data_IF_451855034104
#
_entry.id   IF_451855034104
#
_cell.length_a   1.000
_cell.length_b   1.000
_cell.length_c   1.000
_cell.angle_alpha   90.00
_cell.angle_beta   90.00
_cell.angle_gamma   90.00
#
_symmetry.space_group_name_H-M   'P 1'
#
loop_
_entity.id
_entity.type
_entity.pdbx_description
1 polymer ?
#
# COMPACT_ATOMS: atom_id res chain seq x y z
N UNK A 1 18.69 8.70 13.62
CA UNK A 1 17.56 9.87 14.05
C UNK A 1 16.34 9.19 12.69
N UNK A 2 15.24 9.20 13.15
CA UNK A 2 14.13 8.78 12.88
C UNK A 2 13.18 10.72 12.65
N UNK A 3 12.23 10.66 11.75
CA UNK A 3 11.80 12.18 11.62
C UNK A 3 10.30 11.70 11.27
N UNK A 4 9.58 12.31 11.56
CA UNK A 4 8.06 12.60 11.66
C UNK A 4 7.39 13.48 11.19
N UNK A 5 6.32 13.86 9.93
CA UNK A 5 5.74 14.74 8.98
C UNK A 5 4.65 14.80 9.45
N UNK A 6 3.66 15.07 9.72
CA UNK A 6 2.19 15.16 10.27
C UNK A 6 1.70 13.81 11.03
N UNK A 7 0.25 13.77 11.31
CA UNK A 7 -0.75 13.68 12.44
C UNK A 7 -0.33 12.25 12.49
N UNK A 8 0.30 10.62 12.19
CA UNK A 8 0.64 9.69 12.35
C UNK A 8 0.99 9.31 13.89
N UNK A 9 0.69 8.71 14.72
CA UNK A 9 0.95 8.12 16.17
C UNK A 9 2.59 7.83 16.00
N UNK A 10 3.18 8.15 16.72
CA UNK A 10 4.61 7.88 16.50
C UNK A 10 5.14 6.35 17.82
N UNK A 11 4.13 6.16 18.63
CA UNK A 11 4.33 5.18 19.38
C UNK A 11 4.11 3.22 18.90
N UNK A 12 3.73 3.59 17.60
CA UNK A 12 3.32 2.12 16.97
C UNK A 12 4.16 2.25 15.89
N UNK A 13 5.20 2.77 15.46
CA UNK A 13 5.88 2.95 14.43
C UNK A 13 7.54 2.81 15.66
N UNK A 14 8.07 1.28 14.60
CA UNK A 14 9.85 1.02 14.66
C UNK A 14 10.26 1.05 14.04
N UNK A 15 11.48 1.34 13.98
CA UNK A 15 12.72 1.14 13.17
C UNK A 15 12.80 -0.09 12.25
N UNK A 16 13.52 -0.11 11.39
CA UNK A 16 13.23 -1.85 10.60
C UNK A 16 13.23 -1.23 8.99
N UNK A 17 12.91 -2.34 8.09
CA UNK A 17 13.64 -2.85 6.80
C UNK A 17 12.08 -2.61 5.88
N UNK A 18 10.86 -2.47 6.12
CA UNK A 18 9.72 -2.44 5.48
C UNK A 18 9.33 -1.13 5.14
N UNK A 19 9.06 -1.27 3.91
CA UNK A 19 8.67 0.34 3.14
C UNK A 19 7.19 -0.03 3.54
N UNK A 20 6.22 1.08 3.64
CA UNK A 20 4.92 1.33 3.09
C UNK A 20 4.47 2.13 2.26
N UNK A 21 3.03 2.51 1.69
CA UNK A 21 2.59 3.35 1.01
C UNK A 21 1.09 2.78 1.21
N UNK A 22 0.39 4.26 1.53
CA UNK A 22 -0.98 3.72 1.43
C UNK A 22 -1.40 5.49 0.97
N UNK A 23 -3.00 4.99 0.48
CA UNK A 23 -4.00 5.94 0.37
C UNK A 23 -4.64 6.74 1.82
N UNK A 24 -4.83 5.34 2.54
CA UNK A 24 -5.54 5.50 4.03
C UNK A 24 -4.28 6.17 4.85
N UNK A 25 -4.87 7.23 5.82
CA UNK A 25 -4.10 6.96 7.12
C UNK A 25 -4.35 6.13 8.34
N UNK A 26 -4.91 5.76 8.58
CA UNK A 26 -5.79 4.76 9.46
C UNK A 26 -5.17 2.92 9.35
N UNK A 27 -5.09 2.86 7.42
CA UNK A 27 -4.64 1.34 7.04
C UNK A 27 -3.61 1.75 7.02
N UNK A 28 -2.46 2.65 6.34
CA UNK A 28 -1.17 3.08 7.27
C UNK A 28 -0.79 2.23 8.50
N UNK A 29 -1.25 3.12 9.63
CA UNK A 29 -1.69 2.49 10.72
C UNK A 29 -1.51 1.34 11.42
N UNK A 30 -2.65 0.69 10.86
CA UNK A 30 -2.79 -0.61 10.61
C UNK A 30 -1.98 -1.63 10.44
N UNK A 31 -1.27 -1.58 9.07
CA UNK A 31 -0.07 -2.42 8.69
C UNK A 31 1.08 -1.85 9.49
N UNK A 32 1.67 -0.54 9.89
CA UNK A 32 2.49 -0.03 10.86
C UNK A 32 2.37 -0.92 11.98
N UNK A 33 1.44 -1.59 12.55
CA UNK A 33 1.01 -1.61 13.52
C UNK A 33 1.24 -3.35 14.25
N UNK A 34 0.87 -3.93 12.94
CA UNK A 34 0.85 -5.43 12.40
C UNK A 34 2.53 -5.48 12.27
N UNK A 35 3.04 -5.10 11.57
CA UNK A 35 4.74 -4.99 11.62
C UNK A 35 5.54 -4.91 12.49
N UNK A 36 5.04 -3.60 13.40
CA UNK A 36 5.71 -3.96 14.81
C UNK A 36 5.56 -4.62 15.48
N UNK A 37 3.76 -5.44 15.80
CA UNK A 37 3.43 -6.61 16.93
C UNK A 37 4.54 -7.76 16.11
N UNK A 38 4.83 -7.80 14.82
CA UNK A 38 5.26 -9.48 14.80
C UNK A 38 6.72 -8.99 14.53
N UNK A 39 7.48 -7.70 15.27
CA UNK A 39 8.94 -7.60 15.64
C UNK A 39 9.49 -6.99 13.87
N UNK A 40 8.72 -6.77 13.76
CA UNK A 40 9.32 -5.91 12.37
C UNK A 40 9.10 -4.72 12.51
N UNK A 41 9.83 -3.44 11.29
CA UNK A 41 9.98 -2.45 11.78
C UNK A 41 10.19 -1.84 10.19
N UNK A 42 9.62 -0.33 10.09
CA UNK A 42 9.46 0.23 9.06
C UNK A 42 10.68 0.94 8.60
N UNK A 43 11.22 0.99 7.79
CA UNK A 43 12.64 1.72 6.72
C UNK A 43 11.41 3.37 6.22
N UNK A 44 10.28 3.73 6.33
CA UNK A 44 9.85 4.52 5.95
C UNK A 44 8.28 3.76 5.87
N UNK A 45 7.34 5.17 6.00
CA UNK A 45 5.72 4.72 5.63
C UNK A 45 4.98 6.28 5.27
N UNK A 46 4.30 6.00 3.99
CA UNK A 46 4.06 6.93 3.24
C UNK A 46 2.42 7.56 3.33
N UNK A 47 1.62 7.75 3.53
CA UNK A 47 0.32 8.62 3.31
C UNK A 47 0.39 9.04 2.21
N UNK A 48 -0.27 9.01 0.67
CA UNK A 48 0.04 9.82 -0.48
C UNK A 48 -1.51 10.62 -0.42
N UNK A 49 -2.36 10.09 -0.02
CA UNK A 49 -3.73 10.62 0.15
C UNK A 49 -4.76 9.87 -0.36
N UNK A 50 -6.12 10.35 -0.33
CA UNK A 50 -7.28 9.14 -1.14
C UNK A 50 -7.71 10.46 -1.88
N UNK A 51 -7.03 11.70 -2.13
CA UNK A 51 -7.91 12.40 -3.47
C UNK A 51 -7.43 12.12 -4.81
N UNK A 52 -8.25 12.29 -5.65
CA UNK A 52 -8.03 11.51 -6.97
C UNK A 52 -6.61 12.76 -7.58
N UNK A 53 -6.59 13.91 -7.24
CA UNK A 53 -5.21 15.01 -7.88
C UNK A 53 -4.36 14.84 -6.34
N UNK A 54 -3.38 14.32 -6.14
CA UNK A 54 -2.37 13.77 -5.03
C UNK A 54 -0.74 14.42 -5.54
N UNK A 55 -0.38 14.05 -4.32
CA UNK A 55 1.86 14.71 -5.10
C UNK A 55 1.78 13.21 -5.65
N UNK A 56 2.45 13.06 -4.67
CA UNK A 56 3.54 11.58 -5.45
C UNK A 56 2.43 10.56 -5.58
N UNK A 57 2.08 9.79 -6.63
CA UNK A 57 1.74 8.70 -6.16
C UNK A 57 2.21 7.01 -6.33
N UNK A 58 1.47 5.96 -5.90
CA UNK A 58 1.81 4.98 -5.65
C UNK A 58 3.41 4.17 -6.80
N UNK A 59 3.33 4.78 -7.85
CA UNK A 59 4.35 4.44 -8.86
C UNK A 59 5.64 5.05 -8.34
N UNK A 60 5.73 6.14 -8.03
CA UNK A 60 6.85 7.21 -7.73
C UNK A 60 7.27 6.73 -6.31
N UNK A 61 6.43 5.92 -5.09
CA UNK A 61 7.08 5.74 -3.99
C UNK A 61 7.49 4.37 -4.15
N UNK A 62 6.90 3.77 -4.95
CA UNK A 62 7.78 2.43 -5.00
C UNK A 62 8.92 2.30 -5.90
N UNK A 63 9.37 3.19 -6.64
CA UNK A 63 10.50 3.29 -7.16
C UNK A 63 11.90 3.72 -5.96
N UNK A 64 11.16 4.87 -5.44
CA UNK A 64 12.25 5.27 -4.14
C UNK A 64 12.14 4.09 -3.41
N UNK A 65 11.15 2.97 -2.76
CA UNK A 65 11.40 1.89 -2.05
C UNK A 65 12.44 0.77 -2.46
N UNK A 66 12.32 1.04 -4.33
CA UNK A 66 13.33 -0.12 -4.79
C UNK A 66 14.57 0.15 -5.23
N UNK A 67 14.83 1.09 -4.99
CA UNK A 67 15.79 2.03 -5.23
C UNK A 67 16.87 2.00 -3.32
N UNK A 68 16.21 1.85 -2.59
CA UNK A 68 16.50 2.40 -1.10
C UNK A 68 17.20 1.14 -0.26
N UNK A 69 18.46 1.14 -0.42
CA UNK A 69 19.47 -0.03 -0.06
C UNK A 69 18.91 -0.63 1.44
N UNK A 70 18.17 0.52 2.46
CA UNK A 70 17.22 -0.17 4.05
C UNK A 70 15.82 -0.56 3.93
N UNK A 71 15.69 -0.51 2.57
CA UNK A 71 14.53 -1.39 2.34
C UNK A 71 14.24 -2.79 1.87
N UNK A 72 13.67 -3.65 2.89
CA UNK A 72 13.98 -4.99 1.62
C UNK A 72 12.82 -5.65 1.15
N UNK A 73 11.47 -5.07 1.94
CA UNK A 73 10.35 -5.68 1.18
C UNK A 73 9.29 -4.30 1.83
N UNK A 74 7.93 -4.30 0.91
CA UNK A 74 6.82 -3.26 0.40
C UNK A 74 5.44 -3.80 1.04
N UNK A 75 5.03 -2.97 2.03
CA UNK A 75 3.13 -2.98 1.83
C UNK A 75 2.94 -2.25 1.09
N UNK A 76 2.30 -2.43 -0.09
CA UNK A 76 1.95 -1.68 -0.50
C UNK A 76 -0.04 -1.52 -0.77
N UNK A 77 -0.59 -0.34 -0.35
CA UNK A 77 -1.96 0.05 0.16
C UNK A 77 -3.07 0.68 -0.88
N UNK A 78 -4.10 0.13 -1.21
CA UNK A 78 -4.91 1.65 -1.96
C UNK A 78 -6.08 0.69 -1.44
N UNK A 79 -6.85 1.78 -2.64
CA UNK A 79 -8.10 1.35 -2.71
C UNK A 79 -9.66 1.51 -3.99
N UNK A 80 -10.22 1.14 -3.77
CA UNK A 80 -11.38 1.61 -5.00
C UNK A 80 -10.53 2.71 -6.10
N UNK A 81 -11.35 3.04 -7.43
CA UNK A 81 -11.00 4.27 -7.78
C UNK A 81 -9.97 4.37 -8.77
N UNK A 82 -9.83 4.96 -9.88
CA UNK A 82 -8.86 5.56 -10.82
C UNK A 82 -7.97 4.18 -10.76
N UNK A 83 -6.23 4.31 -11.33
CA UNK A 83 -5.83 3.64 -12.20
C UNK A 83 -4.29 3.20 -11.43
N UNK A 84 -3.79 3.74 -10.47
CA UNK A 84 -2.52 4.37 -9.84
C UNK A 84 -1.85 2.99 -9.34
N UNK A 85 -2.62 2.15 -8.64
CA UNK A 85 -2.06 1.10 -8.08
C UNK A 85 -2.39 -0.26 -9.09
N UNK A 86 -2.95 -0.40 -10.34
CA UNK A 86 -2.67 -1.04 -11.70
C UNK A 86 -1.33 -0.49 -12.21
N UNK A 87 -1.40 0.90 -12.48
CA UNK A 87 -0.31 1.58 -12.95
C UNK A 87 1.33 0.78 -12.23
N UNK A 88 1.25 1.04 -10.71
CA UNK A 88 2.38 0.69 -9.87
C UNK A 88 2.66 -0.75 -9.85
N UNK A 89 1.35 -1.62 -9.93
CA UNK A 89 1.69 -3.49 -9.85
C UNK A 89 2.51 -3.57 -11.10
N UNK A 90 2.14 -3.23 -12.33
CA UNK A 90 2.69 -3.53 -13.97
C UNK A 90 3.91 -2.81 -13.55
N UNK A 91 3.93 -1.76 -13.45
CA UNK A 91 5.69 -1.16 -13.69
C UNK A 91 6.52 -2.06 -12.46
N UNK A 92 6.04 -2.84 -11.43
CA UNK A 92 6.74 -3.04 -10.53
C UNK A 92 7.32 -4.89 -10.73
N UNK A 93 6.15 -4.92 -11.98
CA UNK A 93 6.55 -6.46 -11.93
C UNK A 93 7.64 -6.27 -13.08
N UNK A 94 7.84 -5.19 -14.10
CA UNK A 94 8.88 -5.26 -15.03
C UNK A 94 10.69 -4.74 -14.36
N UNK A 95 10.21 -3.98 -12.71
CA UNK A 95 11.07 -3.14 -12.09
C UNK A 95 11.72 -3.44 -10.59
N UNK A 96 10.87 -4.40 -10.49
CA UNK A 96 10.69 -3.92 -8.65
C UNK A 96 11.85 -5.28 -8.38
N UNK A 97 12.66 -5.30 -7.76
CA UNK A 97 13.75 -6.28 -6.96
C UNK A 97 12.82 -7.10 -5.75
N UNK A 98 12.17 -6.38 -5.07
CA UNK A 98 11.82 -6.45 -3.81
C UNK A 98 10.38 -6.87 -3.29
N UNK A 99 10.38 -8.10 -2.62
CA UNK A 99 8.98 -8.12 -2.61
C UNK A 99 8.18 -7.98 -2.38
N UNK A 100 6.62 -7.76 -2.55
CA UNK A 100 5.68 -6.44 -2.47
C UNK A 100 4.24 -7.25 -1.63
N UNK A 101 3.77 -6.83 -0.92
CA UNK A 101 2.30 -7.35 -0.52
C UNK A 101 1.12 -6.24 -0.42
N UNK A 102 0.12 -6.69 -1.36
CA UNK A 102 -0.77 -5.39 -2.10
C UNK A 102 -2.38 -6.03 -1.07
N UNK A 103 -2.52 -4.84 -1.18
CA UNK A 103 -3.48 -4.97 -0.49
C UNK A 103 -4.99 -3.57 -0.74
N UNK A 104 -6.33 -3.95 -1.32
CA UNK A 104 -7.20 -3.07 -1.96
C UNK A 104 -8.22 -3.04 -1.04
N UNK A 105 -8.88 -2.04 -0.37
CA UNK A 105 -9.66 -1.19 0.35
C UNK A 105 -11.21 -1.25 -0.67
N UNK A 106 -12.21 -1.96 -0.04
CA UNK A 106 -13.39 -0.92 -0.82
C UNK A 106 -13.88 -1.99 -1.44
N UNK A 107 -14.06 -3.74 -1.14
CA UNK A 107 -14.24 -4.93 -1.97
C UNK A 107 -15.43 -5.19 -1.75
N UNK A 108 -16.48 -4.21 -0.87
CA UNK A 108 -17.70 -4.28 -0.74
C UNK A 108 -18.42 -2.71 -0.71
N UNK A 109 -17.42 -1.87 -1.55
CA UNK A 109 -18.24 -1.19 -2.30
C UNK A 109 -19.30 -1.26 -3.43
N UNK A 110 -20.23 -0.30 -3.37
CA UNK A 110 -21.21 -0.59 -4.15
C UNK A 110 -21.03 0.20 -5.10
N UNK A 111 -21.53 0.21 -6.85
CA UNK A 111 -21.36 0.56 -8.01
C UNK A 111 -21.60 2.29 -7.92
N UNK A 112 -20.89 2.88 -8.43
CA UNK A 112 -21.08 4.68 -8.30
C UNK A 112 -21.79 5.48 -7.20
N UNK A 113 -21.05 4.58 -6.28
CA UNK A 113 -21.04 5.42 -4.79
C UNK A 113 -19.74 5.59 -4.36
N UNK A 114 -19.18 6.83 -4.22
CA UNK A 114 -18.29 7.81 -3.57
C UNK A 114 -17.74 7.18 -1.90
N UNK A 115 -16.58 6.93 -1.71
CA UNK A 115 -16.38 6.29 -0.62
C UNK A 115 -15.51 7.13 0.29
N UNK A 116 -16.01 8.07 1.49
CA UNK A 116 -14.96 8.57 1.99
C UNK A 116 -14.16 9.68 1.34
N UNK A 117 -12.76 8.93 0.97
CA UNK A 117 -12.02 9.84 -0.03
C UNK A 117 -12.49 10.22 -1.00
N UNK A 118 -12.33 11.52 -1.82
CA UNK A 118 -12.56 12.25 -3.22
C UNK A 118 -12.48 11.34 -3.79
N UNK A 119 -11.45 10.34 -4.11
CA UNK A 119 -10.62 9.44 -5.27
C UNK A 119 -11.39 8.08 -5.15
N UNK A 120 -11.87 7.74 -3.95
CA UNK A 120 -12.88 6.53 -3.67
C UNK A 120 -14.07 6.58 -4.64
N UNK A 121 -14.01 6.35 -5.93
CA UNK A 121 -15.19 6.29 -6.83
C UNK A 121 -15.29 5.08 -8.12
N UNK A 122 -15.96 4.11 -8.01
CA UNK A 122 -15.37 3.88 -9.21
C UNK A 122 -16.35 4.00 -10.31
N UNK A 123 -15.46 4.32 -11.57
CA UNK A 123 -15.62 4.55 -12.47
C UNK A 123 -16.30 3.79 -13.82
N UNK A 124 -15.30 2.72 -13.38
CA UNK A 124 -15.82 1.34 -14.47
C UNK A 124 -14.79 -0.02 -13.89
N UNK A 125 -15.18 -0.72 -14.68
CA UNK A 125 -14.59 -2.03 -14.14
C UNK A 125 -13.11 -2.55 -13.22
N UNK A 126 -12.63 -1.94 -14.63
CA UNK A 126 -11.03 -1.69 -13.78
C UNK A 126 -10.78 -0.94 -12.62
N UNK A 127 -11.33 -0.26 -11.94
CA UNK A 127 -11.42 0.93 -10.91
C UNK A 127 -12.09 -0.20 -9.44
N UNK A 128 -12.43 -1.26 -9.68
CA UNK A 128 -12.90 -2.40 -8.51
C UNK A 128 -11.65 -2.88 -8.09
N UNK A 129 -12.37 -3.39 -6.46
CA UNK A 129 -10.71 -3.91 -5.70
C UNK A 129 -10.61 -4.78 -6.20
N UNK A 130 -11.66 -5.92 -6.63
CA UNK A 130 -11.13 -7.12 -6.93
C UNK A 130 -10.56 -6.98 -8.67
N UNK A 131 -10.52 -6.27 -9.91
CA UNK A 131 -9.82 -6.07 -10.61
C UNK A 131 -8.65 -5.42 -10.47
N UNK A 132 -8.40 -4.41 -9.37
CA UNK A 132 -6.86 -4.11 -8.93
C UNK A 132 -6.14 -5.17 -8.26
N UNK A 133 -6.76 -6.01 -7.36
CA UNK A 133 -6.35 -7.44 -6.71
C UNK A 133 -5.72 -8.18 -8.02
N UNK A 134 -6.66 -8.68 -8.55
CA UNK A 134 -6.02 -9.36 -10.07
C UNK A 134 -4.77 -8.83 -11.04
N UNK A 135 -4.98 -7.72 -11.17
CA UNK A 135 -3.63 -6.73 -11.62
C UNK A 135 -2.41 -7.29 -10.79
N UNK A 136 -2.20 -7.09 -9.62
CA UNK A 136 -1.42 -7.27 -8.55
C UNK A 136 -0.84 -8.11 -8.51
N UNK A 137 -1.75 -9.45 -8.30
CA UNK A 137 -1.57 -11.17 -8.30
C UNK A 137 -0.33 -11.48 -9.81
N UNK A 138 -1.10 -11.01 -10.83
CA UNK A 138 -0.23 -11.20 -12.27
C UNK A 138 0.88 -10.38 -12.31
N UNK A 139 1.06 -9.71 -11.79
CA UNK A 139 2.28 -8.75 -11.26
C UNK A 139 3.28 -9.14 -10.10
N UNK A 140 3.08 -10.41 -9.99
CA UNK A 140 3.69 -11.07 -8.86
C UNK A 140 3.50 -10.70 -7.63
N UNK A 141 2.89 -9.75 -6.88
CA UNK A 141 2.44 -9.21 -5.79
C UNK A 141 2.00 -10.61 -4.84
N UNK A 142 1.88 -10.68 -3.34
CA UNK A 142 1.06 -11.32 -3.03
C UNK A 142 0.20 -10.61 -2.24
N UNK A 143 -1.54 -10.98 -2.45
CA UNK A 143 -2.36 -9.71 -1.80
C UNK A 143 -3.04 -10.31 -0.91
N UNK A 144 -3.57 -10.02 -0.14
CA UNK A 144 -4.54 -10.32 1.02
C UNK A 144 -6.20 -9.07 0.58
N UNK A 145 -7.11 -9.97 0.93
CA UNK A 145 -8.21 -9.22 0.84
C UNK A 145 -8.94 -9.24 2.92
N UNK A 146 -7.74 -9.50 3.96
CA UNK A 146 -7.93 -9.24 4.95
C UNK A 146 -7.23 -8.01 5.68
N UNK A 147 -7.39 -7.07 5.80
CA UNK A 147 -6.72 -5.80 6.38
C UNK A 147 -5.50 -6.47 7.36
N UNK A 148 -6.33 -7.50 8.52
CA UNK A 148 -5.21 -7.81 9.46
C UNK A 148 -4.08 -8.84 9.31
N UNK A 149 -4.04 -8.93 7.73
CA UNK A 149 -2.93 -10.35 7.43
C UNK A 149 -2.00 -9.93 6.46
N UNK A 150 -1.77 -8.26 6.73
CA UNK A 150 -0.67 -7.83 5.80
C UNK A 150 1.18 -8.30 6.49
N UNK A 151 1.53 -7.62 7.00
CA UNK A 151 2.12 -8.12 7.91
C UNK A 151 2.62 -9.49 8.24
N UNK A 152 1.59 -10.56 7.94
CA UNK A 152 1.81 -11.56 8.52
C UNK A 152 2.43 -12.43 6.92
N UNK A 153 1.43 -11.77 6.10
CA UNK A 153 2.16 -12.56 4.14
C UNK A 153 3.67 -11.71 4.31
N UNK A 154 3.57 -10.76 4.42
CA UNK A 154 4.77 -9.84 4.25
C UNK A 154 5.94 -10.94 4.81
N UNK A 155 5.69 -10.94 5.94
CA UNK A 155 6.78 -12.11 6.70
C UNK A 155 6.86 -13.29 6.51
N UNK A 156 5.93 -14.21 5.98
CA UNK A 156 6.66 -15.03 4.82
C UNK A 156 6.99 -15.04 3.66
N UNK A 157 7.33 -14.01 2.80
CA UNK A 157 8.37 -13.43 2.06
C UNK A 157 9.42 -13.33 2.18
N UNK A 158 9.83 -13.37 3.43
CA UNK A 158 11.41 -12.97 4.11
C UNK A 158 12.36 -14.01 4.17
#
# INVERSE_FOLDING_TARGET
DEIKIGIMPGHIHKKGRIGVVSRSGTLTYEAVGQLTAIGLGQSTAVGIGGDPINGLKHIDVMKMFNEDPETDAVIMIGEIGGPDEAEAARWCKENMKKPVVGFIAGVTAPPGKRMGHAGALISGGADTADAKLAVMEECGFKVTKNPSEMAALLKAML
#
